data_IF_323222653906
#
_entry.id   IF_323222653906
#
_cell.length_a   1.000
_cell.length_b   1.000
_cell.length_c   1.000
_cell.angle_alpha   90.00
_cell.angle_beta   90.00
_cell.angle_gamma   90.00
#
_symmetry.space_group_name_H-M   'P 1'
#
loop_
_entity.id
_entity.type
_entity.pdbx_description
1 polymer ?
#
# COMPACT_ATOMS: atom_id res chain seq x y z
N UNK A 1 16.56 -20.12 16.67
CA UNK A 1 17.10 -19.34 15.97
C UNK A 1 17.58 -18.08 16.74
N UNK A 2 18.64 -17.89 17.62
CA UNK A 2 18.31 -17.13 18.62
C UNK A 2 19.34 -16.14 18.52
N UNK A 3 20.36 -16.32 17.72
CA UNK A 3 21.65 -15.46 17.12
C UNK A 3 21.74 -14.32 16.12
N UNK A 4 20.59 -14.01 15.61
CA UNK A 4 20.77 -12.87 14.70
C UNK A 4 20.21 -11.67 15.34
N UNK A 5 21.12 -10.97 15.01
CA UNK A 5 20.32 -9.22 15.57
C UNK A 5 19.45 -8.95 14.61
N UNK A 6 18.24 -8.56 15.43
CA UNK A 6 17.43 -8.08 14.67
C UNK A 6 17.21 -7.13 13.46
N UNK A 7 18.24 -5.96 13.40
CA UNK A 7 18.03 -5.19 12.46
C UNK A 7 19.13 -6.10 11.09
N UNK A 8 19.34 -7.23 11.25
CA UNK A 8 20.10 -7.96 10.38
C UNK A 8 19.20 -8.50 9.95
N UNK A 9 18.05 -9.07 10.19
CA UNK A 9 16.75 -9.68 9.65
C UNK A 9 16.30 -9.27 8.68
N UNK A 10 15.78 -7.84 9.71
CA UNK A 10 15.02 -6.58 8.51
C UNK A 10 15.98 -6.36 7.25
N UNK A 11 16.99 -5.97 7.49
CA UNK A 11 17.92 -5.63 6.43
C UNK A 11 17.58 -6.69 5.19
N UNK A 12 17.79 -7.97 5.74
CA UNK A 12 17.69 -8.91 4.93
C UNK A 12 16.61 -9.12 4.16
N UNK A 13 15.53 -9.39 5.09
CA UNK A 13 13.87 -9.37 4.53
C UNK A 13 14.07 -8.26 3.81
N UNK A 14 13.91 -6.61 3.97
CA UNK A 14 13.78 -5.76 3.06
C UNK A 14 14.86 -5.80 1.62
N UNK A 15 15.91 -6.73 2.06
CA UNK A 15 16.54 -6.47 0.84
C UNK A 15 15.89 -7.53 -0.58
N UNK A 16 15.67 -8.96 0.38
CA UNK A 16 14.71 -9.52 -0.14
C UNK A 16 13.35 -9.30 -0.56
N UNK A 17 12.23 -8.45 -0.39
CA UNK A 17 11.44 -7.88 -0.34
C UNK A 17 11.32 -6.54 -1.63
N UNK A 18 12.44 -6.20 -1.58
CA UNK A 18 12.96 -5.42 -2.84
C UNK A 18 13.53 -5.39 -4.11
N UNK A 19 14.48 -6.85 -3.76
CA UNK A 19 14.59 -7.80 -5.24
C UNK A 19 13.55 -7.43 -6.14
N UNK A 20 12.54 -8.17 -5.56
CA UNK A 20 11.41 -8.62 -5.65
C UNK A 20 10.53 -8.03 -6.76
N UNK A 21 10.11 -6.29 -5.93
CA UNK A 21 9.30 -5.45 -6.07
C UNK A 21 10.25 -4.70 -7.08
N UNK A 22 11.66 -4.36 -6.99
CA UNK A 22 12.51 -3.89 -8.42
C UNK A 22 12.66 -4.83 -9.57
N UNK A 23 12.80 -6.20 -9.27
CA UNK A 23 12.56 -7.13 -10.57
C UNK A 23 10.91 -6.85 -11.22
N UNK A 24 10.14 -6.70 -10.09
CA UNK A 24 8.64 -6.44 -10.43
C UNK A 24 8.50 -5.22 -11.71
N UNK A 25 8.88 -3.55 -10.95
CA UNK A 25 9.30 -2.62 -11.70
C UNK A 25 9.66 -2.99 -12.85
N UNK A 26 10.95 -3.86 -13.62
CA UNK A 26 12.00 -3.64 -14.19
C UNK A 26 11.24 -4.67 -15.46
N UNK A 27 10.62 -6.09 -15.07
CA UNK A 27 9.95 -6.79 -15.79
C UNK A 27 9.00 -6.54 -16.21
N UNK A 28 8.07 -6.87 -15.23
CA UNK A 28 6.36 -6.37 -15.44
C UNK A 28 5.96 -4.75 -15.49
N UNK A 29 6.72 -4.25 -15.63
CA UNK A 29 6.56 -2.42 -16.08
C UNK A 29 4.85 -2.21 -14.77
N UNK A 30 5.39 -2.73 -13.51
CA UNK A 30 4.41 -2.22 -12.79
C UNK A 30 4.52 -1.18 -12.11
N UNK A 31 3.70 0.24 -12.34
CA UNK A 31 3.71 1.36 -11.91
C UNK A 31 2.47 1.64 -11.83
N UNK A 32 1.77 2.09 -11.11
CA UNK A 32 0.46 2.78 -10.65
C UNK A 32 0.01 3.65 -11.75
N UNK A 33 0.93 4.97 -12.32
CA UNK A 33 1.01 5.57 -13.29
C UNK A 33 0.33 4.83 -14.30
N UNK A 34 1.29 3.79 -14.92
CA UNK A 34 1.43 2.96 -16.63
C UNK A 34 0.23 2.75 -16.66
N UNK A 35 -0.58 1.99 -15.29
CA UNK A 35 -1.32 1.16 -14.83
C UNK A 35 -2.67 2.35 -15.80
N UNK A 36 -2.84 3.34 -14.85
CA UNK A 36 -3.65 4.20 -15.52
C UNK A 36 -3.69 4.87 -16.78
N UNK A 37 -2.68 4.65 -16.99
CA UNK A 37 -2.36 5.71 -18.61
C UNK A 37 -2.67 4.57 -19.70
N UNK A 38 -2.56 2.93 -19.44
CA UNK A 38 -2.61 2.03 -20.25
C UNK A 38 -4.14 1.99 -20.66
N UNK A 39 -4.94 1.81 -18.65
CA UNK A 39 -6.27 2.03 -18.81
C UNK A 39 -7.13 2.76 -19.69
N UNK A 40 -6.60 4.65 -19.62
CA UNK A 40 -7.52 5.35 -20.31
C UNK A 40 -6.96 5.37 -21.36
N UNK A 41 -5.77 5.35 -22.06
CA UNK A 41 -5.69 5.78 -23.53
C UNK A 41 -4.67 4.39 -24.06
N UNK A 42 -4.31 3.25 -23.70
CA UNK A 42 -4.05 2.35 -24.54
C UNK A 42 -5.08 0.99 -24.41
N UNK A 43 -6.55 1.49 -23.51
CA UNK A 43 -7.36 0.38 -23.52
C UNK A 43 -7.05 -1.04 -23.43
N UNK A 44 -5.78 -0.99 -22.12
CA UNK A 44 -5.04 -2.31 -21.75
C UNK A 44 -5.47 -2.43 -20.40
N UNK A 45 -6.19 -2.88 -19.72
CA UNK A 45 -6.44 -3.50 -18.22
C UNK A 45 -5.99 -4.11 -17.82
N UNK A 46 -4.58 -5.11 -18.48
CA UNK A 46 -3.92 -5.96 -17.86
C UNK A 46 -3.08 -5.49 -16.45
N UNK A 47 -2.52 -4.25 -16.71
CA UNK A 47 -1.92 -3.49 -15.69
C UNK A 47 -2.31 -3.13 -14.53
N UNK A 48 -3.74 -2.69 -14.99
CA UNK A 48 -5.00 -2.66 -13.68
C UNK A 48 -5.23 -3.61 -12.95
N UNK A 49 -5.37 -4.49 -13.90
CA UNK A 49 -5.83 -5.87 -12.99
C UNK A 49 -4.56 -6.68 -12.56
N UNK A 50 -3.30 -6.12 -12.47
CA UNK A 50 -2.35 -7.10 -12.38
C UNK A 50 -2.05 -6.04 -10.55
N UNK A 51 -2.31 -5.01 -10.94
CA UNK A 51 -2.23 -3.73 -9.30
C UNK A 51 -3.32 -4.01 -8.27
N UNK A 52 -4.60 -4.36 -9.09
CA UNK A 52 -5.71 -5.03 -8.15
C UNK A 52 -5.51 -6.31 -7.47
N UNK A 53 -4.75 -7.55 -8.25
CA UNK A 53 -4.38 -8.33 -8.03
C UNK A 53 -3.47 -8.75 -6.61
N UNK A 54 -2.19 -7.76 -7.29
CA UNK A 54 -1.80 -7.85 -6.14
C UNK A 54 -1.98 -7.03 -4.41
N UNK A 55 -2.97 -6.34 -4.65
CA UNK A 55 -3.84 -5.64 -3.83
C UNK A 55 -4.01 -6.49 -2.70
N UNK A 56 -4.87 -7.47 -3.74
CA UNK A 56 -6.11 -8.68 -3.35
C UNK A 56 -5.42 -9.57 -2.54
N UNK A 57 -4.05 -10.02 -3.02
CA UNK A 57 -3.04 -10.85 -2.56
C UNK A 57 -2.86 -9.82 -1.18
N UNK A 58 -2.41 -8.59 -1.15
CA UNK A 58 -1.74 -8.40 0.14
C UNK A 58 -2.50 -8.26 1.19
N UNK A 59 -4.19 -7.62 0.91
CA UNK A 59 -4.79 -7.64 1.65
C UNK A 59 -5.13 -8.88 2.44
N UNK A 60 -5.63 -10.10 1.59
CA UNK A 60 -5.68 -11.38 1.72
C UNK A 60 -4.45 -11.72 2.45
N UNK A 61 -3.41 -11.28 2.79
CA UNK A 61 -2.33 -12.07 3.15
C UNK A 61 -1.90 -11.11 5.03
N UNK A 62 -2.04 -10.14 5.05
CA UNK A 62 -1.89 -9.25 5.67
C UNK A 62 -3.40 -9.60 6.77
N UNK A 63 -4.66 -9.89 6.43
CA UNK A 63 -5.64 -10.48 7.21
C UNK A 63 -5.38 -11.85 8.14
N UNK A 64 -4.89 -12.46 7.41
CA UNK A 64 -4.50 -13.69 7.72
C UNK A 64 -3.25 -13.64 8.94
N UNK A 65 -2.41 -12.72 8.52
CA UNK A 65 -1.66 -12.32 9.17
C UNK A 65 -2.01 -11.68 10.99
N UNK A 66 -2.66 -10.99 10.48
CA UNK A 66 -3.39 -10.57 11.74
C UNK A 66 -4.20 -11.52 12.85
N UNK A 67 -4.77 -12.40 12.09
CA UNK A 67 -5.73 -13.72 12.55
C UNK A 67 -4.75 -14.97 13.25
N UNK A 68 -3.94 -15.03 12.50
CA UNK A 68 -2.22 -15.73 13.34
C UNK A 68 -1.71 -15.29 14.54
N UNK A 69 -2.63 -14.13 14.96
CA UNK A 69 -1.69 -12.83 15.88
C UNK A 69 -0.39 -12.47 15.37
N UNK A 70 -0.03 -12.76 14.15
CA UNK A 70 1.74 -11.93 13.52
C UNK A 70 1.73 -11.03 13.80
N UNK A 71 0.82 -9.88 13.71
CA UNK A 71 0.62 -8.39 13.63
C UNK A 71 -0.59 -8.46 13.98
N UNK A 72 -0.53 -7.25 15.15
CA UNK A 72 -1.71 -6.32 16.25
C UNK A 72 -1.95 -5.11 15.31
N UNK A 73 -3.26 -5.21 14.98
CA UNK A 73 -3.47 -3.83 14.14
C UNK A 73 -3.90 -2.63 14.81
N UNK A 74 -4.11 -3.23 16.01
CA UNK A 74 -4.28 -2.25 17.74
C UNK A 74 -3.34 -0.81 17.40
N UNK A 75 -1.90 -1.91 17.35
CA UNK A 75 -0.69 -1.11 17.89
C UNK A 75 -0.21 0.00 16.58
N UNK A 76 -1.07 -0.46 15.35
CA UNK A 76 -0.71 0.22 13.63
C UNK A 76 -0.57 2.01 13.93
N UNK A 77 -0.13 2.79 13.17
CA UNK A 77 0.05 3.98 13.10
C UNK A 77 -1.90 4.13 12.32
N UNK A 78 -1.81 3.10 11.35
CA UNK A 78 -3.11 3.15 10.66
C UNK A 78 -4.64 3.23 11.31
N UNK A 79 -4.56 2.54 12.58
CA UNK A 79 -5.82 2.03 13.27
C UNK A 79 -6.26 3.47 13.99
N UNK A 80 -4.83 3.90 14.10
CA UNK A 80 -5.44 5.39 15.16
C UNK A 80 -5.46 6.38 14.25
N UNK A 81 -5.47 6.53 12.72
CA UNK A 81 -5.93 7.57 12.02
C UNK A 81 -7.36 7.63 11.98
N UNK A 82 -7.70 8.98 12.29
CA UNK A 82 -8.92 10.04 12.21
C UNK A 82 -9.81 9.64 11.39
N UNK A 83 -11.01 9.75 10.55
CA UNK A 83 -11.49 9.30 9.62
C UNK A 83 -11.35 11.36 8.60
N UNK A 84 -10.73 11.35 8.16
CA UNK A 84 -11.02 12.42 7.16
C UNK A 84 -10.84 12.39 5.62
N UNK A 85 -12.35 12.25 5.26
CA UNK A 85 -12.88 12.24 3.90
C UNK A 85 -11.82 13.12 2.69
N UNK A 86 -11.69 14.30 3.37
CA UNK A 86 -11.50 15.67 2.46
C UNK A 86 -10.06 15.32 2.49
N UNK A 87 -9.65 14.69 3.98
CA UNK A 87 -7.63 15.23 3.48
C UNK A 87 -7.19 14.12 2.24
N UNK A 88 -8.38 13.02 2.41
CA UNK A 88 -7.74 11.53 1.20
C UNK A 88 -8.15 11.87 0.07
N UNK A 89 -9.31 12.51 -0.06
CA UNK A 89 -9.61 13.49 -1.37
C UNK A 89 -8.62 13.94 -1.75
N UNK A 90 -8.26 15.32 -1.30
CA UNK A 90 -7.43 16.44 -1.30
C UNK A 90 -6.00 15.87 -1.91
N UNK A 91 -5.66 14.90 -1.31
CA UNK A 91 -4.33 14.47 -0.77
C UNK A 91 -4.02 13.49 -2.31
N UNK A 92 -5.01 13.01 -2.61
CA UNK A 92 -4.88 11.45 -3.42
C UNK A 92 -4.96 12.54 -4.84
N UNK A 93 -5.74 13.77 -5.21
CA UNK A 93 -5.80 14.63 -6.04
C UNK A 93 -4.31 14.98 -6.30
N UNK A 94 -3.93 15.92 -5.03
CA UNK A 94 -2.40 16.44 -5.44
C UNK A 94 -1.34 15.62 -5.46
N UNK A 95 -1.70 14.49 -5.22
CA UNK A 95 -0.70 13.25 -5.61
C UNK A 95 -1.21 12.33 -6.59
N UNK A 96 -1.74 12.15 -7.16
CA UNK A 96 -2.15 11.74 -8.60
C UNK A 96 -1.75 13.02 -9.94
N UNK A 97 -2.18 14.60 -9.35
CA UNK A 97 -1.58 15.63 -10.50
C UNK A 97 -0.18 15.57 -10.17
N UNK A 98 0.41 14.98 -8.86
CA UNK A 98 1.99 15.32 -9.12
C UNK A 98 2.57 14.43 -9.96
N UNK A 99 1.80 13.10 -9.86
CA UNK A 99 2.59 11.76 -10.73
C UNK A 99 2.27 12.14 -12.46
N UNK A 100 1.30 12.83 -12.67
CA UNK A 100 1.16 13.17 -14.34
C UNK A 100 1.91 13.80 -14.81
N UNK A 101 1.96 15.24 -13.69
CA UNK A 101 3.01 16.42 -14.49
C UNK A 101 4.76 15.96 -13.91
N UNK A 102 4.75 15.04 -13.21
CA UNK A 102 6.10 13.92 -13.06
C UNK A 102 6.35 13.65 -14.11
N UNK A 103 5.11 12.58 -14.87
CA UNK A 103 5.59 11.28 -15.88
C UNK A 103 5.86 10.12 -14.77
N UNK A 104 5.41 10.20 -13.68
CA UNK A 104 6.15 8.68 -12.89
C UNK A 104 4.92 8.54 -11.64
N UNK A 105 4.66 7.52 -11.40
CA UNK A 105 4.73 7.01 -10.23
C UNK A 105 5.83 7.20 -8.91
N UNK A 106 5.63 7.52 -7.77
CA UNK A 106 6.52 7.46 -6.43
C UNK A 106 7.86 5.70 -6.97
N UNK A 107 7.05 4.88 -6.80
CA UNK A 107 7.73 3.19 -6.71
C UNK A 107 8.32 3.30 -8.05
N UNK A 108 7.99 4.09 -9.54
CA UNK A 108 8.78 4.20 -10.59
C UNK A 108 9.78 5.02 -10.68
N UNK A 109 9.85 5.90 -10.04
CA UNK A 109 11.04 7.16 -9.59
C UNK A 109 12.13 6.22 -9.04
N UNK A 110 11.22 5.74 -8.03
CA UNK A 110 12.55 4.50 -6.79
C UNK A 110 13.10 3.66 -8.20
N UNK A 111 12.43 2.69 -9.23
CA UNK A 111 13.02 2.11 -10.08
C UNK A 111 13.69 2.28 -10.67
N UNK A 112 13.92 3.79 -11.27
CA UNK A 112 14.48 4.09 -12.11
C UNK A 112 15.87 4.77 -11.40
N UNK A 113 15.22 4.92 -10.25
CA UNK A 113 17.27 5.36 -9.66
C UNK A 113 17.69 3.92 -9.34
N UNK A 114 17.49 3.08 -8.98
CA UNK A 114 18.19 1.74 -9.07
C UNK A 114 18.75 1.24 -10.49
N UNK A 115 18.44 1.61 -11.35
CA UNK A 115 18.36 1.70 -13.20
C UNK A 115 19.43 2.24 -13.15
N UNK A 116 20.25 3.17 -12.37
CA UNK A 116 21.20 4.47 -12.66
C UNK A 116 20.90 5.52 -13.43
N UNK A 117 19.64 6.19 -13.03
CA UNK A 117 18.55 7.53 -13.70
C UNK A 117 19.01 8.73 -12.52
N UNK A 118 20.40 9.51 -13.11
CA UNK A 118 20.73 10.39 -11.87
C UNK A 118 19.50 11.52 -12.03
N UNK A 119 18.84 11.91 -13.47
CA UNK A 119 16.94 12.92 -12.76
C UNK A 119 16.51 12.21 -12.18
N UNK A 120 16.02 11.34 -12.11
CA UNK A 120 15.23 10.20 -11.26
C UNK A 120 15.43 10.13 -10.21
N UNK A 121 16.92 10.42 -9.62
CA UNK A 121 17.08 10.37 -8.35
C UNK A 121 16.90 11.84 -7.39
N UNK A 122 17.22 13.28 -8.05
CA UNK A 122 16.44 14.23 -7.97
C UNK A 122 15.60 14.24 -7.66
N UNK A 123 14.79 13.92 -8.87
CA UNK A 123 13.13 13.25 -8.25
C UNK A 123 12.31 12.89 -7.05
N UNK A 124 12.91 11.54 -6.97
CA UNK A 124 13.14 11.02 -5.80
C UNK A 124 13.38 12.28 -4.31
N UNK A 125 14.21 12.58 -4.07
CA UNK A 125 15.09 13.09 -3.41
C UNK A 125 13.89 14.45 -2.79
N UNK A 126 13.25 15.42 -4.14
CA UNK A 126 12.58 15.93 -3.76
C UNK A 126 11.19 15.08 -3.08
N UNK A 127 10.72 14.29 -3.76
CA UNK A 127 9.41 13.52 -3.52
C UNK A 127 9.55 13.33 -1.98
N UNK A 128 10.88 12.79 -1.64
CA UNK A 128 11.04 12.26 -0.24
C UNK A 128 11.11 13.30 1.08
N UNK A 129 11.77 14.74 0.43
CA UNK A 129 12.26 16.01 1.26
C UNK A 129 10.44 16.49 1.65
N UNK A 130 9.75 16.56 0.24
CA UNK A 130 7.99 17.02 0.46
C UNK A 130 7.00 16.39 1.68
N UNK A 131 7.76 14.68 1.17
CA UNK A 131 6.73 13.65 1.94
C UNK A 131 7.15 14.31 3.65
N UNK A 132 8.18 14.53 3.57
CA UNK A 132 8.61 14.76 5.23
C UNK A 132 8.51 16.23 5.64
N UNK A 133 8.27 17.19 4.63
CA UNK A 133 7.74 18.28 5.19
C UNK A 133 6.33 18.63 5.51
N UNK A 134 5.09 17.33 5.16
CA UNK A 134 3.93 17.44 4.75
C UNK A 134 3.90 16.39 5.88
N UNK A 135 4.45 15.61 6.57
CA UNK A 135 4.69 14.72 8.14
C UNK A 135 5.06 15.56 8.83
N UNK A 136 6.43 16.51 9.54
CA UNK A 136 6.33 16.81 10.69
C UNK A 136 7.42 18.60 10.20
N UNK A 137 7.33 19.15 9.13
CA UNK A 137 7.28 19.96 8.28
C UNK A 137 6.53 21.30 8.58
N UNK A 138 7.02 22.27 7.26
CA UNK A 138 5.80 23.46 8.24
C UNK A 138 4.60 23.09 6.94
N UNK A 139 4.87 22.54 6.53
CA UNK A 139 3.19 22.07 5.90
C UNK A 139 2.78 21.62 6.84
N UNK A 140 2.80 20.88 7.58
CA UNK A 140 2.13 20.18 8.72
C UNK A 140 1.57 20.79 9.79
N UNK A 141 1.86 21.99 9.39
CA UNK A 141 1.44 23.20 10.50
C UNK A 141 -0.39 23.38 9.72
N UNK A 142 0.47 23.45 8.35
CA UNK A 142 -0.71 24.08 7.30
C UNK A 142 -2.34 22.86 7.43
N UNK A 143 -1.35 21.53 7.51
CA UNK A 143 -2.45 20.50 7.94
C UNK A 143 -3.48 20.37 8.65
N UNK A 144 -2.41 21.20 10.43
CA UNK A 144 -3.29 21.08 11.54
C UNK A 144 -4.33 22.14 11.43
N UNK A 145 -4.13 23.22 10.97
CA UNK A 145 -4.60 24.25 10.72
C UNK A 145 -6.43 24.21 9.35
N UNK A 146 -5.65 23.45 8.30
CA UNK A 146 -6.26 23.49 7.39
C UNK A 146 -7.62 22.24 7.49
N UNK A 147 -6.67 21.34 8.11
CA UNK A 147 -7.27 19.84 7.12
C UNK A 147 -7.69 18.99 8.53
N UNK A 148 -7.01 19.28 9.69
CA UNK A 148 -7.46 18.72 11.01
C UNK A 148 -8.64 18.81 11.64
N UNK A 149 -9.13 20.49 11.60
CA UNK A 149 -10.40 21.15 11.54
C UNK A 149 -11.63 20.47 11.27
N UNK A 150 -11.21 20.09 9.63
CA UNK A 150 -12.66 19.36 8.68
C UNK A 150 -12.40 18.00 9.19
N UNK A 151 -11.58 17.07 9.97
CA UNK A 151 -11.91 15.80 10.36
C UNK A 151 -13.04 15.72 11.02
N UNK A 152 -13.65 14.54 10.53
CA UNK A 152 -15.25 14.20 11.06
C UNK A 152 -15.04 13.84 12.72
N UNK A 153 -15.56 15.02 13.21
CA UNK A 153 -15.08 15.41 14.90
C UNK A 153 -15.65 14.07 15.75
N UNK A 154 -15.44 13.42 16.27
CA UNK A 154 -15.69 12.28 16.93
C UNK A 154 -14.82 11.16 17.25
N UNK A 155 -14.95 10.28 17.83
CA UNK A 155 -14.70 8.80 18.47
C UNK A 155 -14.18 7.98 16.77
N UNK A 156 -14.59 8.52 15.75
CA UNK A 156 -14.61 7.75 14.15
C UNK A 156 -13.72 7.99 13.73
N UNK A 157 -12.54 6.92 14.24
CA UNK A 157 -11.78 6.26 13.69
C UNK A 157 -11.82 4.98 12.77
N UNK A 158 -10.64 4.69 11.81
CA UNK A 158 -10.98 3.40 10.72
C UNK A 158 -11.85 2.47 11.08
N UNK A 159 -11.21 2.38 12.58
CA UNK A 159 -12.13 0.89 13.51
C UNK A 159 -13.45 1.43 13.55
N UNK A 160 -13.99 2.19 14.22
CA UNK A 160 -15.26 2.75 14.43
C UNK A 160 -15.89 2.81 13.17
N UNK A 161 -15.70 3.27 11.79
CA UNK A 161 -16.30 3.58 10.62
C UNK A 161 -16.72 1.91 10.28
N UNK A 162 -15.96 0.96 10.06
CA UNK A 162 -15.72 -0.48 10.13
C UNK A 162 -17.17 -0.95 11.14
N UNK A 163 -16.88 -0.78 12.13
CA UNK A 163 -18.20 -1.22 13.46
C UNK A 163 -19.21 -0.51 13.12
N UNK A 164 -19.48 0.77 12.48
CA UNK A 164 -20.63 1.68 12.22
C UNK A 164 -21.19 1.07 11.12
N UNK A 165 -20.62 0.22 10.18
CA UNK A 165 -21.29 -0.65 9.48
C UNK A 165 -21.49 -1.76 10.08
N UNK A 166 -21.34 -2.16 10.97
CA UNK A 166 -22.02 -3.33 12.09
C UNK A 166 -22.84 -3.30 12.91
N UNK A 167 -23.65 -2.26 13.18
CA UNK A 167 -23.37 -1.51 14.63
C UNK A 167 -24.62 -1.94 15.36
N UNK A 168 -24.80 -3.61 15.39
CA UNK A 168 -26.03 -3.82 16.21
C UNK A 168 -26.30 -5.59 16.36
N UNK A 169 -25.44 -5.76 15.28
CA UNK A 169 -25.77 -7.08 14.89
C UNK A 169 -24.47 -8.08 14.80
N UNK A 170 -23.33 -8.07 14.50
CA UNK A 170 -22.24 -8.46 14.17
C UNK A 170 -21.34 -8.08 15.08
N UNK A 171 -20.44 -9.50 15.50
CA UNK A 171 -19.03 -9.19 16.31
C UNK A 171 -18.45 -8.24 15.80
N UNK A 172 -17.75 -7.12 16.49
CA UNK A 172 -17.01 -6.20 15.81
C UNK A 172 -15.42 -6.79 15.44
N UNK A 173 -15.18 -7.72 15.56
CA UNK A 173 -13.81 -9.03 15.15
C UNK A 173 -14.51 -9.95 14.18
N UNK A 174 -15.31 -10.04 13.88
CA UNK A 174 -15.93 -10.37 12.52
C UNK A 174 -15.67 -9.32 11.35
N UNK A 175 -16.44 -8.28 11.92
CA UNK A 175 -16.56 -7.41 10.87
C UNK A 175 -15.30 -6.55 10.56
N UNK A 176 -13.86 -6.63 11.23
CA UNK A 176 -12.28 -6.73 11.16
C UNK A 176 -11.90 -7.39 9.97
N UNK A 177 -12.51 -8.66 10.12
CA UNK A 177 -12.18 -9.50 9.23
C UNK A 177 -12.80 -9.50 7.56
N UNK A 178 -14.25 -9.54 7.82
CA UNK A 178 -15.31 -9.85 6.47
C UNK A 178 -15.02 -8.26 5.38
N UNK A 179 -14.70 -7.21 6.21
CA UNK A 179 -14.77 -6.43 5.52
C UNK A 179 -13.53 -6.34 4.34
N UNK A 180 -12.33 -6.53 4.55
CA UNK A 180 -11.05 -6.69 3.58
C UNK A 180 -11.03 -7.94 3.20
N UNK A 181 -11.87 -8.69 3.62
CA UNK A 181 -11.81 -10.02 3.21
C UNK A 181 -12.50 -10.25 1.86
N UNK A 182 -13.77 -9.78 1.98
CA UNK A 182 -15.05 -9.40 1.02
C UNK A 182 -14.15 -8.50 -0.28
N UNK A 183 -13.33 -7.09 0.66
CA UNK A 183 -13.06 -5.99 -0.85
C UNK A 183 -11.66 -7.27 -1.29
N UNK A 184 -11.03 -7.69 -1.09
CA UNK A 184 -9.98 -9.02 -1.17
C UNK A 184 -10.37 -9.62 -2.55
N UNK A 185 -11.39 -10.31 -2.31
CA UNK A 185 -12.18 -11.12 -2.99
C UNK A 185 -13.00 -10.83 -4.02
N UNK A 186 -13.57 -9.38 -4.01
CA UNK A 186 -13.82 -8.69 -4.94
C UNK A 186 -12.91 -8.10 -6.20
N UNK A 187 -11.75 -8.15 -5.56
CA UNK A 187 -10.31 -7.22 -6.40
C UNK A 187 -9.87 -8.50 -6.96
N UNK A 188 -9.88 -9.62 -6.44
CA UNK A 188 -9.06 -10.79 -6.46
C UNK A 188 -10.28 -11.66 -7.97
N UNK A 189 -11.34 -11.26 -7.43
CA UNK A 189 -12.62 -11.75 -8.92
C UNK A 189 -12.89 -10.95 -9.95
N UNK A 190 -12.32 -9.57 -9.65
CA UNK A 190 -12.57 -8.61 -10.85
C UNK A 190 -10.97 -8.67 -11.77
N UNK A 191 -9.86 -9.09 -11.02
CA UNK A 191 -8.67 -9.09 -11.98
C UNK A 191 -8.59 -10.83 -12.46
N UNK A 192 -9.02 -11.40 -11.90
CA UNK A 192 -9.08 -13.07 -12.73
C UNK A 192 -10.18 -13.16 -13.34
N UNK A 193 -11.33 -12.57 -13.25
CA UNK A 193 -12.25 -12.70 -14.38
C UNK A 193 -12.24 -12.76 -15.99
N UNK A 194 -11.18 -11.33 -16.25
CA UNK A 194 -10.80 -11.69 -17.84
C UNK A 194 -9.73 -12.96 -17.99
N UNK A 195 -10.51 -13.56 -19.31
CA UNK A 195 -9.56 -14.68 -20.00
C UNK A 195 -8.47 -13.83 -20.77
N UNK A 196 -7.96 -12.67 -20.89
CA UNK A 196 -7.32 -11.50 -21.75
C UNK A 196 -5.77 -11.40 -20.63
N UNK A 197 -6.20 -11.86 -19.23
CA UNK A 197 -5.33 -11.38 -18.14
C UNK A 197 -4.91 -12.57 -17.82
N UNK A 198 -5.83 -14.03 -17.63
CA UNK A 198 -5.14 -15.09 -17.01
C UNK A 198 -4.41 -15.87 -18.08
N UNK A 199 -4.56 -15.13 -19.21
CA UNK A 199 -3.51 -15.76 -20.66
C UNK A 199 -2.38 -14.97 -20.03
N UNK A 200 -2.23 -13.62 -19.65
CA UNK A 200 -1.02 -13.50 -19.59
C UNK A 200 -0.13 -13.69 -18.25
N UNK A 201 0.51 -15.12 -18.58
CA UNK A 201 1.12 -15.72 -17.04
C UNK A 201 2.08 -14.63 -16.30
N UNK A 202 3.05 -13.70 -17.13
CA UNK A 202 3.50 -12.44 -16.60
C UNK A 202 3.32 -11.82 -15.57
N UNK A 203 1.70 -11.29 -16.27
CA UNK A 203 0.91 -10.02 -15.20
C UNK A 203 0.70 -10.65 -14.00
N UNK A 204 0.34 -11.80 -13.77
CA UNK A 204 -0.07 -12.79 -12.75
C UNK A 204 0.41 -13.19 -11.88
N UNK A 205 1.86 -13.37 -12.44
CA UNK A 205 3.44 -14.07 -12.01
C UNK A 205 3.58 -12.36 -10.82
N UNK A 206 4.08 -11.34 -11.38
CA UNK A 206 4.45 -11.06 -11.21
C UNK A 206 2.99 -9.61 -9.96
N UNK A 207 2.32 -9.77 -10.29
CA UNK A 207 1.04 -9.20 -9.45
C UNK A 207 1.28 -10.04 -7.59
N UNK A 208 1.33 -11.00 -8.15
CA UNK A 208 0.91 -12.37 -6.92
C UNK A 208 2.34 -11.60 -6.34
N UNK A 209 3.67 -11.97 -6.68
CA UNK A 209 4.93 -11.67 -6.08
C UNK A 209 5.16 -9.65 -5.34
N UNK A 210 4.33 -8.90 -6.21
CA UNK A 210 4.27 -7.59 -5.20
C UNK A 210 3.29 -8.04 -4.17
N UNK A 211 2.17 -8.57 -4.70
CA UNK A 211 1.27 -8.96 -3.18
C UNK A 211 2.34 -9.40 -2.05
N UNK A 212 2.95 -10.64 -2.42
CA UNK A 212 3.88 -11.33 -1.23
C UNK A 212 4.85 -10.50 -0.84
N UNK A 213 5.55 -9.75 -1.31
CA UNK A 213 6.30 -8.73 -1.19
C UNK A 213 5.88 -8.04 -0.31
N UNK A 214 4.77 -7.46 -0.04
CA UNK A 214 4.11 -6.34 1.09
C UNK A 214 3.88 -7.38 1.85
N UNK A 215 3.05 -8.78 2.10
CA UNK A 215 2.79 -9.61 3.11
C UNK A 215 4.19 -9.84 3.91
N UNK A 216 5.20 -9.72 2.94
CA UNK A 216 6.59 -10.30 4.18
C UNK A 216 7.21 -9.20 4.86
N UNK A 217 7.19 -8.12 4.32
CA UNK A 217 7.07 -6.79 5.19
C UNK A 217 6.28 -6.90 6.39
N UNK A 218 4.86 -7.15 5.99
CA UNK A 218 4.06 -7.17 7.56
C UNK A 218 4.88 -8.04 8.15
N UNK A 219 5.11 -9.45 7.97
CA UNK A 219 5.63 -10.41 8.76
C UNK A 219 6.94 -10.17 9.39
N UNK A 220 8.09 -9.52 8.74
CA UNK A 220 8.84 -9.24 9.18
C UNK A 220 8.88 -8.23 10.16
N UNK A 221 8.13 -6.68 10.32
CA UNK A 221 7.90 -5.84 11.15
C UNK A 221 7.11 -6.24 12.16
N UNK A 222 5.84 -7.15 12.08
CA UNK A 222 5.30 -7.76 12.97
C UNK A 222 5.93 -8.70 14.37
N UNK A 223 6.61 -9.57 13.51
CA UNK A 223 7.52 -10.39 14.51
C UNK A 223 8.04 -9.86 15.20
N UNK A 224 8.95 -8.77 14.32
CA UNK A 224 9.83 -7.60 15.65
C UNK A 224 9.55 -7.02 16.62
N UNK A 225 7.21 -6.46 16.36
CA UNK A 225 7.33 -5.64 17.61
C UNK A 225 7.01 -6.27 18.21
N UNK A 226 6.89 -8.00 18.72
CA UNK A 226 6.37 -8.78 19.64
C UNK A 226 7.70 -9.19 19.91
N UNK A 227 8.87 -9.29 19.81
CA UNK A 227 10.12 -9.50 20.48
C UNK A 227 10.29 -8.11 21.44
N UNK A 228 10.29 -8.48 22.58
CA UNK A 228 10.45 -7.52 23.95
C UNK A 228 11.98 -7.40 23.60
N UNK A 229 12.50 -6.20 24.02
CA UNK A 229 14.30 -6.14 24.29
C UNK A 229 14.41 -6.21 25.59
#
# INVERSE_FOLDING_TARGET
>A
MENWPTPVVLAIAGCLGGIVLGLAARLARFCTLSAIEDAMFGHDLRRLRMWALALGVAILGVTVLAETGTVDFSQTLYHRLTLNPLAWVLGGLMFGAGMALCGTCGYGTLARVGGGDLRALFGFLVIGIAAYMAIAGPTAQLRVWLIDPLAIGGAFSARTFIQWIGSDVIDAHLVEIAVPSVAAALLLAWSLGDGTFRRSKKHVFWGVMVGLAIVSGWASTGWLARDPF
#
